data_IF_583605977385
#
_entry.id   IF_583605977385
#
_cell.length_a   1.000
_cell.length_b   1.000
_cell.length_c   1.000
_cell.angle_alpha   90.00
_cell.angle_beta   90.00
_cell.angle_gamma   90.00
#
_symmetry.space_group_name_H-M   'P 1'
#
loop_
_entity.id
_entity.type
_entity.pdbx_description
1 polymer ?
#
# COMPACT_ATOMS: atom_id res chain seq x y z
N UNK A 1 9.20 14.71 9.11
CA UNK A 1 7.75 14.53 9.03
C UNK A 1 6.64 15.50 8.07
N UNK A 2 6.64 15.41 6.61
CA UNK A 2 5.29 15.92 6.01
C UNK A 2 4.39 16.15 7.35
N UNK A 3 4.12 16.70 7.12
CA UNK A 3 2.71 17.60 8.56
C UNK A 3 1.43 16.83 7.60
N UNK A 4 0.17 16.95 8.48
CA UNK A 4 -1.00 16.12 7.65
C UNK A 4 -1.35 17.03 6.30
N UNK A 5 -1.57 15.71 5.08
CA UNK A 5 -2.11 16.32 4.27
C UNK A 5 -3.43 16.90 3.96
N UNK A 6 -3.48 18.21 3.78
CA UNK A 6 -4.79 18.44 3.80
C UNK A 6 -5.97 17.88 3.21
N UNK A 7 -7.38 17.99 3.48
CA UNK A 7 -7.87 17.12 2.51
C UNK A 7 -8.13 17.15 1.02
N UNK A 8 -8.02 18.38 0.87
CA UNK A 8 -7.75 18.39 -1.07
C UNK A 8 -6.40 17.78 -1.20
N UNK A 9 -5.45 18.09 -0.56
CA UNK A 9 -4.13 17.25 -0.75
C UNK A 9 -4.42 15.95 -0.88
N UNK A 10 -5.07 15.68 -0.18
CA UNK A 10 -5.64 13.65 0.04
C UNK A 10 -6.30 13.58 -0.90
N UNK A 11 -7.32 14.12 -1.45
CA UNK A 11 -7.97 13.98 -2.30
C UNK A 11 -7.76 14.05 -3.70
N UNK A 12 -6.66 14.94 -4.65
CA UNK A 12 -5.72 14.87 -5.17
C UNK A 12 -5.07 13.88 -5.51
N UNK A 13 -4.23 13.26 -4.19
CA UNK A 13 -3.23 11.70 -3.89
C UNK A 13 -4.13 10.70 -4.47
N UNK A 14 -5.11 10.88 -4.01
CA UNK A 14 -6.34 9.94 -3.81
C UNK A 14 -6.63 9.60 -5.28
N UNK A 15 -6.46 10.62 -6.53
CA UNK A 15 -6.73 10.40 -8.01
C UNK A 15 -5.44 9.81 -9.04
N UNK A 16 -4.40 9.78 -8.13
CA UNK A 16 -3.14 9.44 -8.56
C UNK A 16 -3.19 7.92 -8.05
N UNK A 17 -3.57 7.27 -7.52
CA UNK A 17 -4.12 5.53 -7.02
C UNK A 17 -4.87 5.02 -7.50
N UNK A 18 -4.43 4.17 -8.53
CA UNK A 18 -5.55 3.36 -9.27
C UNK A 18 -6.46 2.57 -8.56
N UNK A 19 -6.57 2.34 -6.76
CA UNK A 19 -7.63 2.23 -5.96
C UNK A 19 -8.43 3.37 -5.51
N UNK A 20 -7.89 4.39 -6.03
CA UNK A 20 -8.97 5.76 -5.60
C UNK A 20 -8.77 5.91 -4.23
N UNK A 21 -8.03 5.65 -2.86
CA UNK A 21 -7.83 6.27 -1.95
C UNK A 21 -6.43 5.85 -1.44
N UNK A 22 -6.54 6.67 -0.38
CA UNK A 22 -4.79 6.86 0.35
C UNK A 22 -4.91 5.11 1.14
N UNK A 23 -3.54 4.60 0.76
CA UNK A 23 -3.34 3.63 1.92
C UNK A 23 -3.25 3.69 3.25
N UNK A 24 -4.10 2.73 4.41
CA UNK A 24 -4.35 2.67 5.65
C UNK A 24 -3.12 1.67 6.19
N UNK A 25 -2.97 2.00 7.72
CA UNK A 25 -1.64 0.93 7.99
C UNK A 25 -1.99 -0.60 7.94
N UNK A 26 -3.16 -0.88 7.77
CA UNK A 26 -3.89 -1.96 7.33
C UNK A 26 -3.74 -2.66 6.16
N UNK A 27 -3.55 -2.11 5.18
CA UNK A 27 -3.26 -2.39 3.85
C UNK A 27 -1.81 -2.94 3.74
N UNK A 28 -0.93 -2.56 4.35
CA UNK A 28 0.48 -3.19 4.62
C UNK A 28 0.77 -4.34 5.51
N UNK A 29 -0.20 -4.35 6.78
CA UNK A 29 -0.46 -5.49 7.76
C UNK A 29 -0.66 -7.07 6.92
N UNK A 30 -2.04 -6.22 6.09
CA UNK A 30 -2.29 -7.63 5.64
C UNK A 30 -1.77 -7.93 4.21
N UNK A 31 -0.59 -7.41 3.32
CA UNK A 31 0.18 -7.80 2.55
C UNK A 31 1.85 -8.33 3.45
N UNK A 32 1.69 -8.00 4.53
CA UNK A 32 2.83 -9.01 5.72
C UNK A 32 2.06 -10.06 5.71
N UNK A 33 0.62 -9.96 6.32
CA UNK A 33 0.18 -11.45 6.84
C UNK A 33 -0.25 -12.38 5.34
N UNK A 34 -0.14 -12.17 4.62
CA UNK A 34 -0.09 -13.06 3.42
C UNK A 34 1.20 -13.49 2.96
N UNK A 35 2.53 -12.91 2.79
CA UNK A 35 3.24 -13.34 3.03
C UNK A 35 4.22 -14.28 3.98
N UNK A 36 3.27 -14.22 5.35
CA UNK A 36 4.18 -15.02 6.40
C UNK A 36 3.44 -16.46 6.92
N UNK A 37 1.98 -16.87 5.67
CA UNK A 37 1.55 -17.92 5.62
C UNK A 37 2.22 -18.94 5.02
N UNK A 38 1.83 -20.18 5.75
CA UNK A 38 2.39 -21.41 5.35
C UNK A 38 2.98 -21.07 3.90
N UNK A 39 1.27 -21.30 3.02
CA UNK A 39 1.30 -21.50 1.61
C UNK A 39 1.94 -20.36 0.66
N UNK A 40 3.19 -19.16 1.47
CA UNK A 40 3.86 -18.67 0.87
C UNK A 40 5.37 -18.82 0.92
N UNK A 41 5.68 -20.26 0.72
CA UNK A 41 6.99 -20.78 1.30
C UNK A 41 8.26 -20.64 0.05
N UNK A 42 7.16 -20.51 -1.14
CA UNK A 42 8.04 -20.32 -2.09
C UNK A 42 8.34 -19.16 -2.64
N UNK A 43 8.07 -17.91 -1.97
CA UNK A 43 7.95 -16.42 -2.40
C UNK A 43 8.88 -16.02 -1.25
N UNK A 44 10.06 -15.74 -1.89
CA UNK A 44 11.75 -15.05 -1.68
C UNK A 44 12.35 -14.51 -1.99
N UNK A 45 12.93 -12.81 -1.70
CA UNK A 45 13.72 -12.45 -2.06
C UNK A 45 12.78 -11.12 -3.13
N UNK A 46 11.87 -11.23 -2.76
CA UNK A 46 10.86 -10.39 -4.10
C UNK A 46 10.81 -9.16 -3.10
N UNK A 47 10.08 -8.01 -4.01
CA UNK A 47 9.62 -6.84 -3.08
C UNK A 47 8.27 -6.42 -3.40
N UNK A 48 7.52 -6.59 -2.20
CA UNK A 48 6.17 -6.40 -2.69
C UNK A 48 5.67 -4.90 -2.53
N UNK A 49 4.65 -4.28 -3.17
CA UNK A 49 4.68 -2.93 -3.31
C UNK A 49 2.89 -2.50 -2.56
N UNK A 50 2.76 -2.65 -1.28
CA UNK A 50 1.12 -2.68 -1.36
C UNK A 50 0.84 -1.08 -1.44
N UNK A 51 0.95 -0.55 -2.73
CA UNK A 51 0.64 0.95 -2.57
C UNK A 51 -0.96 0.94 -3.63
N UNK A 52 -1.17 0.49 -4.12
CA UNK A 52 -2.67 0.45 -4.55
C UNK A 52 -2.42 0.79 -5.97
N UNK A 53 -1.56 0.46 -6.70
CA UNK A 53 -1.14 0.71 -8.27
C UNK A 53 -0.10 2.00 -8.33
N UNK A 54 0.03 2.64 -7.10
CA UNK A 54 0.98 4.09 -7.35
C UNK A 54 1.46 4.07 -8.55
N UNK A 55 2.27 2.86 -8.41
CA UNK A 55 3.97 2.79 -8.77
C UNK A 55 4.12 1.22 -9.49
N UNK A 56 4.92 0.94 -10.36
CA UNK A 56 5.16 -0.19 -10.43
C UNK A 56 6.35 -0.74 -9.84
#
# INVERSE_FOLDING_TARGET
>A
MLGPFSPEERAQIADQIPIGRLGTPHDVARAVLFLSRPDSDWITGQTLRPNGGQYP
#
